data_IF_259996746928
#
_entry.id   IF_259996746928
#
_cell.length_a   1.000
_cell.length_b   1.000
_cell.length_c   1.000
_cell.angle_alpha   90.00
_cell.angle_beta   90.00
_cell.angle_gamma   90.00
#
_symmetry.space_group_name_H-M   'P 1'
#
loop_
_entity.id
_entity.type
_entity.pdbx_description
1 polymer ?
#
# COMPACT_ATOMS: atom_id res chain seq x y z
N UNK A 1 22.10 2.05 10.97
CA UNK A 1 20.74 1.60 11.23
C UNK A 1 19.56 1.61 9.48
N UNK A 2 19.48 0.73 9.63
CA UNK A 2 18.15 0.48 8.35
C UNK A 2 16.94 0.66 8.31
N UNK A 3 16.44 2.26 8.47
CA UNK A 3 14.99 2.51 8.26
C UNK A 3 14.52 2.81 6.85
N UNK A 4 13.30 2.54 6.97
CA UNK A 4 12.15 3.17 5.78
C UNK A 4 12.66 4.53 5.10
N UNK A 5 13.29 3.93 3.89
CA UNK A 5 13.74 5.28 3.15
C UNK A 5 14.47 6.65 4.05
N UNK A 6 15.44 6.28 5.21
CA UNK A 6 16.09 6.53 5.54
C UNK A 6 15.01 7.35 6.84
N UNK A 7 14.18 7.29 7.01
CA UNK A 7 13.50 7.67 8.15
C UNK A 7 12.86 7.00 9.67
N UNK A 8 12.99 7.47 10.50
CA UNK A 8 13.13 6.37 11.57
C UNK A 8 11.37 6.57 11.93
N UNK A 9 11.32 5.71 12.60
CA UNK A 9 9.63 5.08 13.05
C UNK A 9 9.27 6.36 13.81
N UNK A 10 9.86 7.33 14.93
CA UNK A 10 9.59 8.49 15.25
C UNK A 10 9.11 9.75 13.92
N UNK A 11 9.89 9.88 13.24
CA UNK A 11 9.62 10.77 12.00
C UNK A 11 8.41 10.38 11.38
N UNK A 12 8.24 9.02 10.71
CA UNK A 12 6.68 8.44 10.09
C UNK A 12 5.80 8.67 11.03
N UNK A 13 5.81 8.59 12.59
CA UNK A 13 4.92 8.88 13.57
C UNK A 13 4.40 10.53 13.73
N UNK A 14 5.44 11.40 13.24
CA UNK A 14 4.90 12.47 13.06
C UNK A 14 4.64 12.87 12.04
N UNK A 15 5.03 12.50 10.83
CA UNK A 15 4.29 12.33 9.51
C UNK A 15 2.98 11.87 9.41
N UNK A 16 2.34 11.11 10.18
CA UNK A 16 0.98 10.33 10.29
C UNK A 16 0.30 11.66 10.90
N UNK A 17 0.50 12.06 12.12
CA UNK A 17 -0.16 13.41 12.62
C UNK A 17 -0.14 14.35 11.69
N UNK A 18 0.58 14.38 10.80
CA UNK A 18 0.65 16.10 9.95
C UNK A 18 -0.29 15.51 9.07
N UNK A 19 -0.46 14.51 8.68
CA UNK A 19 -1.47 13.64 7.20
C UNK A 19 -3.01 13.23 8.18
N UNK A 20 -2.74 13.48 9.42
CA UNK A 20 -4.38 13.13 9.96
C UNK A 20 -5.10 14.80 10.19
N UNK A 21 -4.19 15.52 10.50
CA UNK A 21 -4.93 16.73 11.17
C UNK A 21 -5.14 17.54 9.23
N UNK A 22 -4.35 17.14 8.74
CA UNK A 22 -4.71 17.54 7.04
C UNK A 22 -5.91 16.97 6.47
N UNK A 23 -6.46 15.82 6.57
CA UNK A 23 -7.72 15.20 6.65
C UNK A 23 -8.33 16.15 7.67
N UNK A 24 -8.40 16.11 8.62
CA UNK A 24 -9.04 17.16 9.24
C UNK A 24 -9.80 18.40 8.94
N UNK A 25 -8.57 18.98 8.55
CA UNK A 25 -8.45 20.86 8.71
C UNK A 25 -9.87 20.53 6.62
N UNK A 26 -9.85 18.94 6.19
CA UNK A 26 -10.20 18.85 4.72
C UNK A 26 -9.05 19.41 3.78
N UNK A 27 -7.72 19.45 3.92
CA UNK A 27 -6.46 19.73 3.02
C UNK A 27 -6.31 18.32 1.99
N UNK A 28 -6.33 17.38 2.92
CA UNK A 28 -6.39 15.85 2.35
C UNK A 28 -8.08 15.21 2.45
N UNK A 29 -8.66 14.52 1.08
CA UNK A 29 -9.80 14.03 1.31
C UNK A 29 -9.64 13.05 2.40
N UNK A 30 -10.72 12.50 2.95
CA UNK A 30 -10.83 11.40 4.02
C UNK A 30 -10.55 9.79 2.60
N UNK A 31 -9.78 8.90 3.38
CA UNK A 31 -9.50 8.09 2.71
C UNK A 31 -10.63 6.77 2.23
N UNK A 32 -12.07 7.04 3.11
CA UNK A 32 -13.64 6.40 2.41
C UNK A 32 -13.81 6.88 1.18
N UNK A 33 -13.68 8.10 0.85
CA UNK A 33 -14.00 9.12 -0.57
C UNK A 33 -12.60 9.07 -1.61
N UNK A 34 -11.59 8.28 -1.45
CA UNK A 34 -10.42 8.46 -2.43
C UNK A 34 -10.49 6.82 -2.74
N UNK A 35 -10.09 6.52 -4.42
CA UNK A 35 -9.31 5.12 -4.44
C UNK A 35 -8.57 5.09 -4.03
N UNK A 36 -7.17 3.75 -4.03
CA UNK A 36 -6.42 3.37 -4.38
C UNK A 36 -5.46 3.64 -5.92
N UNK A 37 -4.39 5.23 -5.60
CA UNK A 37 -4.15 5.30 -6.90
C UNK A 37 -3.38 4.16 -7.65
N UNK A 38 -2.68 3.43 -6.82
CA UNK A 38 -1.77 2.27 -7.72
C UNK A 38 -3.04 1.50 -8.55
N UNK A 39 -4.01 1.02 -8.07
CA UNK A 39 -5.25 -0.18 -8.63
C UNK A 39 -6.62 0.07 -8.58
N UNK A 40 -6.53 1.69 -8.55
CA UNK A 40 -7.67 1.83 -8.46
C UNK A 40 -9.29 1.24 -7.71
N UNK A 41 -8.57 0.38 -6.47
CA UNK A 41 -9.35 -0.65 -5.45
C UNK A 41 -10.00 1.00 -4.35
N UNK A 42 -11.70 0.93 -4.80
CA UNK A 42 -12.43 2.01 -3.74
C UNK A 42 -13.22 1.25 -2.93
N UNK A 43 -13.04 -0.18 -2.42
CA UNK A 43 -13.76 -0.50 -1.06
C UNK A 43 -12.20 -1.36 -0.19
N UNK A 44 -12.77 -1.36 0.94
CA UNK A 44 -11.95 -2.04 2.18
C UNK A 44 -11.07 -0.54 2.74
N UNK A 45 -10.39 -1.38 3.63
CA UNK A 45 -9.43 -0.32 3.93
C UNK A 45 -8.34 0.41 3.21
N UNK A 46 -8.18 1.78 3.21
CA UNK A 46 -6.82 2.18 2.35
C UNK A 46 -6.14 3.33 3.59
N UNK A 47 -5.14 3.62 3.40
CA UNK A 47 -4.13 4.18 3.97
C UNK A 47 -3.04 5.29 2.59
N UNK A 48 -3.35 6.55 3.65
CA UNK A 48 -2.08 7.18 3.05
C UNK A 48 -0.60 7.02 2.95
N UNK A 49 0.30 6.82 1.77
CA UNK A 49 1.53 6.25 1.92
C UNK A 49 2.13 7.18 1.69
N UNK A 50 3.45 7.61 2.38
CA UNK A 50 4.18 8.70 1.57
C UNK A 50 6.00 7.72 1.82
N UNK A 51 6.95 8.03 0.88
CA UNK A 51 8.05 7.38 0.73
C UNK A 51 9.29 8.85 1.41
N UNK A 52 8.99 9.88 1.12
CA UNK A 52 9.55 11.01 1.90
C UNK A 52 8.40 11.80 3.18
N UNK A 53 8.76 11.59 4.12
CA UNK A 53 8.22 12.13 5.57
C UNK A 53 8.82 12.88 6.11
N UNK A 54 9.76 14.10 5.09
CA UNK A 54 10.00 15.52 5.46
C UNK A 54 8.48 16.48 5.67
N UNK A 55 8.02 16.87 7.04
CA UNK A 55 7.23 17.57 7.49
C UNK A 55 6.63 18.47 6.38
N UNK A 56 7.43 19.24 5.86
CA UNK A 56 7.62 20.08 5.06
C UNK A 56 6.67 19.62 3.52
N UNK A 57 7.03 18.90 3.47
CA UNK A 57 6.73 17.86 1.84
C UNK A 57 5.58 16.89 2.35
N UNK A 58 5.51 16.66 3.42
CA UNK A 58 4.64 15.20 3.18
C UNK A 58 2.79 15.09 3.08
N UNK A 59 2.32 16.59 2.87
CA UNK A 59 0.95 16.79 3.01
C UNK A 59 0.85 16.38 1.15
N UNK A 60 2.30 17.14 0.33
CA UNK A 60 2.19 17.43 -0.75
C UNK A 60 2.09 15.37 -1.46
N UNK A 61 2.74 14.80 -1.21
CA UNK A 61 3.75 13.61 -1.44
C UNK A 61 2.75 12.27 -1.06
N UNK A 62 1.94 12.68 -0.10
CA UNK A 62 1.05 11.43 0.25
C UNK A 62 0.33 10.55 -1.21
N UNK A 63 0.12 9.56 -0.74
CA UNK A 63 -1.03 8.66 -1.86
C UNK A 63 -1.70 7.98 -1.45
N UNK A 64 -3.03 8.24 -1.68
CA UNK A 64 -3.99 7.04 -0.55
C UNK A 64 -3.98 5.71 -1.77
N UNK A 65 -3.85 4.24 -0.72
CA UNK A 65 -3.35 3.19 -1.20
C UNK A 65 -4.44 2.45 -0.45
N UNK A 66 -4.64 0.64 -1.44
CA UNK A 66 -5.21 -0.04 -0.27
C UNK A 66 -4.43 -0.48 0.47
N UNK A 67 -4.97 -1.27 1.24
CA UNK A 67 -3.92 -2.55 2.44
C UNK A 67 -2.82 -2.68 1.26
N UNK A 68 -3.64 -4.21 0.31
CA UNK A 68 -2.33 -4.79 -0.55
C UNK A 68 -1.54 -4.03 -1.05
N UNK A 69 -1.85 -2.71 -1.60
CA UNK A 69 -0.70 -1.73 -2.16
C UNK A 69 0.37 -1.95 -1.43
N UNK A 70 -0.20 -1.04 -0.67
CA UNK A 70 0.59 -0.48 0.59
C UNK A 70 1.74 -1.46 0.69
N UNK A 71 1.48 -3.12 1.36
CA UNK A 71 2.03 -3.74 1.68
C UNK A 71 3.32 -4.09 0.24
N UNK A 72 2.34 -3.90 -0.47
CA UNK A 72 3.39 -4.48 -1.52
C UNK A 72 4.97 -3.28 -1.85
N UNK A 73 4.30 -2.17 -1.51
CA UNK A 73 5.34 -0.89 -1.16
C UNK A 73 6.44 -1.06 -0.58
N UNK A 74 6.09 -1.60 0.69
CA UNK A 74 7.24 -2.24 1.86
C UNK A 74 7.87 -3.33 1.56
N UNK A 75 7.65 -4.03 0.46
CA UNK A 75 8.07 -5.06 0.07
C UNK A 75 8.66 -4.79 -1.49
N UNK A 76 9.15 -3.90 -2.08
CA UNK A 76 8.81 -4.04 -3.58
C UNK A 76 10.61 -4.04 -3.74
N UNK A 77 10.57 -4.86 -4.03
CA UNK A 77 12.36 -5.97 -4.71
C UNK A 77 11.86 -5.74 -5.90
N UNK A 78 13.21 -5.97 -7.02
CA UNK A 78 13.15 -6.27 -8.12
C UNK A 78 13.11 -8.10 -8.04
N UNK A 79 13.71 -8.54 -7.45
CA UNK A 79 14.06 -9.72 -7.54
C UNK A 79 12.92 -10.74 -6.54
N UNK A 80 12.24 -10.36 -5.84
CA UNK A 80 11.14 -10.53 -5.12
C UNK A 80 9.98 -11.35 -5.79
N UNK A 81 9.78 -12.30 -6.03
CA UNK A 81 8.96 -13.31 -7.21
C UNK A 81 7.72 -12.70 -6.71
N UNK A 82 6.86 -12.28 -5.71
CA UNK A 82 5.53 -12.03 -5.31
C UNK A 82 5.77 -10.15 -5.93
N UNK A 83 6.69 -9.21 -5.82
CA UNK A 83 6.77 -8.02 -6.28
C UNK A 83 6.43 -8.04 -8.21
N UNK A 84 7.07 -9.24 -8.70
CA UNK A 84 6.97 -9.38 -9.78
C UNK A 84 5.73 -10.02 -10.68
N UNK A 85 4.98 -10.77 -9.72
CA UNK A 85 3.70 -11.44 -9.89
C UNK A 85 2.70 -10.04 -10.41
N UNK A 86 2.72 -9.43 -8.66
CA UNK A 86 2.21 -8.09 -8.42
C UNK A 86 1.98 -6.73 -9.47
N UNK A 87 3.27 -6.95 -10.00
CA UNK A 87 3.56 -6.17 -11.35
C UNK A 87 2.80 -6.50 -12.25
N UNK A 88 3.10 -7.80 -12.67
CA UNK A 88 2.41 -8.29 -13.88
C UNK A 88 0.68 -8.08 -13.81
N UNK A 89 0.39 -8.42 -12.41
CA UNK A 89 -1.09 -8.08 -12.05
C UNK A 89 -1.58 -6.65 -12.54
N UNK A 90 -0.82 -4.98 -12.06
CA UNK A 90 -1.23 -4.17 -12.29
C UNK A 90 -1.27 -3.39 -13.57
N UNK A 91 0.20 -4.37 -14.20
CA UNK A 91 0.11 -4.32 -16.50
C UNK A 91 -1.46 -4.70 -16.48
N UNK A 92 -1.86 -5.81 -16.38
CA UNK A 92 -3.21 -6.54 -16.87
C UNK A 92 -4.48 -5.32 -16.37
N UNK A 93 -4.03 -3.97 -15.39
CA UNK A 93 -5.19 -3.51 -14.80
C UNK A 93 -6.14 -4.06 -13.72
N UNK A 94 -5.62 -5.31 -13.14
CA UNK A 94 -6.38 -5.76 -11.86
C UNK A 94 -6.28 -4.91 -10.53
N UNK A 95 -7.45 -4.79 -9.97
CA UNK A 95 -7.34 -4.28 -8.94
C UNK A 95 -7.39 -5.16 -7.87
N UNK A 96 -6.55 -5.02 -6.77
CA UNK A 96 -6.00 -5.51 -5.36
C UNK A 96 -7.45 -5.95 -4.55
N UNK A 97 -7.35 -7.01 -4.16
CA UNK A 97 -8.67 -7.69 -3.31
C UNK A 97 -9.51 -6.95 -2.36
N UNK A 98 -10.15 -6.28 -1.41
CA UNK A 98 -10.17 -5.06 -0.27
C UNK A 98 -10.16 -5.96 0.78
N UNK A 99 -9.47 -5.31 1.67
CA UNK A 99 -9.37 -5.94 2.95
C UNK A 99 -9.85 -5.15 4.25
N UNK A 100 -10.70 -5.79 4.86
CA UNK A 100 -12.01 -5.43 6.01
C UNK A 100 -10.84 -4.94 6.66
N UNK A 101 -10.10 -6.02 7.43
CA UNK A 101 -9.41 -5.57 8.69
C UNK A 101 -8.30 -4.71 8.32
N UNK A 102 -7.38 -4.08 9.30
CA UNK A 102 -6.46 -3.09 9.51
C UNK A 102 -5.02 -4.35 9.87
N UNK A 103 -5.56 -6.14 9.91
CA UNK A 103 -4.23 -6.79 10.61
C UNK A 103 -4.34 -7.74 9.68
N UNK A 104 -3.18 -8.41 8.84
CA UNK A 104 -2.70 -9.52 8.21
C UNK A 104 -3.94 -10.04 9.27
N UNK A 105 -4.18 -11.28 8.38
CA UNK A 105 -5.07 -12.80 8.63
C UNK A 105 -4.16 -13.58 7.80
N UNK A 106 -3.88 -14.87 7.89
CA UNK A 106 -3.45 -15.91 7.44
C UNK A 106 -3.85 -16.22 6.21
N UNK A 107 -5.53 -16.29 6.51
CA UNK A 107 -6.49 -16.39 5.31
C UNK A 107 -6.32 -15.44 3.99
N UNK A 108 -5.58 -14.61 4.45
CA UNK A 108 -5.27 -13.35 3.21
C UNK A 108 -4.05 -13.98 2.35
N UNK A 109 -3.63 -14.92 2.82
CA UNK A 109 -2.62 -15.38 1.86
C UNK A 109 -2.76 -16.80 0.55
N UNK A 110 -4.20 -16.51 0.92
CA UNK A 110 -4.59 -18.01 0.33
C UNK A 110 -5.62 -17.44 -0.86
N UNK A 111 -4.77 -17.61 -2.12
CA UNK A 111 -5.71 -17.33 -3.05
C UNK A 111 -5.57 -18.99 -4.10
N UNK A 112 -6.65 -19.48 -4.81
CA UNK A 112 -6.31 -20.91 -5.32
C UNK A 112 -5.99 -20.10 -6.81
N UNK A 113 -6.06 -18.73 -6.85
CA UNK A 113 -5.22 -18.75 -8.11
C UNK A 113 -4.14 -18.55 -8.34
N UNK A 114 -3.05 -18.30 -7.08
CA UNK A 114 -2.02 -18.53 -6.86
C UNK A 114 -1.13 -20.33 -6.59
N UNK A 115 -2.17 -21.13 -6.70
CA UNK A 115 -1.97 -22.29 -6.97
C UNK A 115 -1.62 -22.83 -8.87
N UNK A 116 -0.33 -22.48 -8.68
CA UNK A 116 0.31 -23.01 -10.11
C UNK A 116 0.09 -24.44 -9.93
N UNK A 117 -0.32 -24.84 -11.48
CA UNK A 117 -0.46 -26.31 -11.67
C UNK A 117 0.86 -27.07 -11.52
N UNK A 118 1.27 -27.92 -10.90
CA UNK A 118 2.88 -28.28 -11.04
C UNK A 118 3.61 -28.70 -12.38
N UNK A 119 2.41 -29.22 -13.20
CA UNK A 119 2.47 -29.61 -14.56
C UNK A 119 3.30 -28.36 -15.34
N UNK A 120 3.29 -27.01 -15.07
CA UNK A 120 4.08 -25.85 -15.62
C UNK A 120 5.38 -25.68 -15.40
N UNK A 121 6.27 -26.42 -14.63
CA UNK A 121 7.27 -26.28 -14.28
C UNK A 121 7.98 -27.68 -15.24
N UNK A 122 7.42 -28.63 -16.12
CA UNK A 122 8.17 -29.85 -16.46
C UNK A 122 7.80 -29.59 -18.26
#
# INVERSE_FOLDING_TARGET
>A
MDWYNGFSPEQRMDGDKIVKEAIKKGILPPLNEVSCEICGQDKGVRHYHAEDYSPDKIVDDVIPVCWECHMHIHTKNKNNPRWIRYEKRLKRGEKSRPHYNKWWTPDDDYNEDDLISLDEWL
#
